data_IF_525184162673
#
_entry.id   IF_525184162673
#
_cell.length_a   1.000
_cell.length_b   1.000
_cell.length_c   1.000
_cell.angle_alpha   90.00
_cell.angle_beta   90.00
_cell.angle_gamma   90.00
#
_symmetry.space_group_name_H-M   'P 1'
#
loop_
_entity.id
_entity.type
_entity.pdbx_description
1 polymer ?
#
# COMPACT_ATOMS: atom_id res chain seq x y z
N UNK A 1 38.77 -0.62 25.82
CA UNK A 1 37.96 -1.53 25.11
C UNK A 1 36.50 -1.92 25.00
N UNK A 2 35.70 -1.47 25.74
CA UNK A 2 34.30 -1.24 26.01
C UNK A 2 33.44 -0.04 25.51
N UNK A 3 33.90 0.38 24.67
CA UNK A 3 33.25 1.86 24.06
C UNK A 3 33.14 1.58 22.55
N UNK A 4 34.01 0.90 21.53
CA UNK A 4 34.32 0.38 20.43
C UNK A 4 32.77 -0.27 20.10
N UNK A 5 33.09 -1.26 20.98
CA UNK A 5 31.85 -2.64 20.95
C UNK A 5 30.42 -1.82 20.77
N UNK A 6 30.47 -0.98 21.78
CA UNK A 6 29.19 -0.30 21.70
C UNK A 6 28.74 0.69 20.79
N UNK A 7 29.52 1.44 20.10
CA UNK A 7 29.28 1.70 18.92
C UNK A 7 29.16 1.48 17.59
N UNK A 8 29.47 0.17 17.30
CA UNK A 8 29.54 -0.84 16.31
C UNK A 8 28.08 -1.80 16.10
N UNK A 9 27.99 -1.77 17.13
CA UNK A 9 26.50 -2.21 17.97
C UNK A 9 25.11 -1.09 17.38
N UNK A 10 25.20 -0.19 17.66
CA UNK A 10 24.49 0.90 17.38
C UNK A 10 24.46 1.31 15.83
N UNK A 11 25.75 1.18 15.14
CA UNK A 11 25.86 1.56 14.09
C UNK A 11 25.12 0.06 12.80
N UNK A 12 25.16 -0.72 13.31
CA UNK A 12 24.52 -2.08 12.76
C UNK A 12 22.90 -2.36 12.84
N UNK A 13 22.74 -1.48 14.20
CA UNK A 13 20.98 -1.20 14.44
C UNK A 13 20.81 0.22 13.77
N UNK A 14 21.27 0.85 13.19
CA UNK A 14 21.18 2.21 13.08
C UNK A 14 20.82 1.80 10.97
N UNK A 15 21.39 1.27 10.47
CA UNK A 15 21.77 0.51 9.34
C UNK A 15 20.39 -0.38 9.20
N UNK A 16 20.30 -0.86 10.25
CA UNK A 16 19.15 -2.01 9.55
C UNK A 16 17.46 -1.36 9.85
N UNK A 17 18.02 -0.08 10.55
CA UNK A 17 16.52 0.60 10.50
C UNK A 17 16.40 1.39 9.33
N UNK A 18 17.27 2.17 9.09
CA UNK A 18 17.01 2.61 7.79
C UNK A 18 17.22 1.70 6.51
N UNK A 19 17.33 0.35 6.56
CA UNK A 19 17.20 -0.34 5.57
C UNK A 19 15.61 -0.85 5.33
N UNK A 20 14.82 -0.91 6.24
CA UNK A 20 13.36 -0.91 5.88
C UNK A 20 12.56 -0.65 5.74
N UNK A 21 12.76 0.99 6.52
CA UNK A 21 11.90 2.36 6.43
C UNK A 21 11.78 2.62 4.63
N UNK A 22 12.62 1.59 3.30
CA UNK A 22 12.90 2.13 2.20
C UNK A 22 12.24 0.84 1.50
N UNK A 23 12.00 -0.39 2.07
CA UNK A 23 11.24 -1.75 1.18
C UNK A 23 9.83 -1.69 1.15
N UNK A 24 9.02 -0.63 2.03
CA UNK A 24 7.78 -0.45 2.13
C UNK A 24 7.50 0.69 0.66
N UNK A 25 7.79 1.34 0.48
CA UNK A 25 7.97 2.77 -0.20
C UNK A 25 8.82 2.09 -1.58
N UNK A 26 10.09 1.36 -1.62
CA UNK A 26 9.81 0.83 -2.97
C UNK A 26 8.94 0.19 -3.47
N UNK A 27 8.07 -0.94 -2.94
CA UNK A 27 7.23 -1.68 -3.62
C UNK A 27 5.65 -0.76 -3.71
N UNK A 28 5.55 0.38 -2.90
CA UNK A 28 4.77 1.36 -2.86
C UNK A 28 4.97 1.95 -4.49
N UNK A 29 6.36 2.56 -4.77
CA UNK A 29 6.60 3.20 -6.16
C UNK A 29 6.92 2.06 -7.30
N UNK A 30 7.02 0.62 -7.18
CA UNK A 30 6.96 -0.16 -8.16
C UNK A 30 5.52 -0.87 -8.56
N UNK A 31 4.73 -0.31 -7.53
CA UNK A 31 3.25 -0.43 -7.66
C UNK A 31 3.03 -2.14 -7.43
N UNK A 32 3.97 -2.78 -6.45
CA UNK A 32 3.70 -4.03 -5.87
C UNK A 32 2.75 -4.39 -4.87
N UNK A 33 1.76 -4.00 -5.08
CA UNK A 33 0.67 -3.69 -3.90
C UNK A 33 0.52 -5.04 -3.19
N UNK A 34 0.24 -6.43 -4.20
CA UNK A 34 0.07 -7.53 -3.17
C UNK A 34 1.05 -8.09 -2.45
N UNK A 35 2.64 -7.58 -2.47
CA UNK A 35 3.72 -7.77 -2.15
C UNK A 35 3.81 -7.38 -0.67
N UNK A 36 2.94 -6.08 -0.70
CA UNK A 36 2.88 -5.31 0.48
C UNK A 36 2.56 -6.44 2.23
N UNK A 37 1.46 -7.17 1.83
CA UNK A 37 1.29 -7.97 2.95
C UNK A 37 2.34 -9.43 3.10
N UNK A 38 3.35 -8.94 2.53
CA UNK A 38 4.91 -10.30 3.25
C UNK A 38 5.87 -8.92 3.87
N UNK A 39 5.35 -8.44 4.08
CA UNK A 39 6.67 -7.06 4.60
C UNK A 39 5.94 -6.65 6.23
N UNK A 40 6.37 -7.15 6.96
CA UNK A 40 6.43 -7.10 8.16
C UNK A 40 6.61 -5.57 8.91
N UNK A 41 7.32 -4.31 8.13
CA UNK A 41 6.80 -3.18 8.49
C UNK A 41 5.30 -2.52 7.97
N UNK A 42 5.12 -3.41 7.09
CA UNK A 42 3.22 -2.79 6.49
C UNK A 42 2.50 -3.11 7.45
N UNK A 43 2.98 -4.58 7.72
CA UNK A 43 1.84 -5.48 8.61
C UNK A 43 1.67 -5.03 10.24
N UNK A 44 2.91 -3.89 10.56
CA UNK A 44 2.92 -3.01 12.16
C UNK A 44 2.09 -1.99 11.85
N UNK A 45 2.01 -1.35 10.54
CA UNK A 45 1.31 -0.35 10.46
C UNK A 45 -0.68 -0.33 10.85
N UNK A 46 -0.96 0.70 11.06
CA UNK A 46 -2.66 1.20 11.54
C UNK A 46 -3.18 0.86 10.08
N UNK A 47 -4.26 0.35 10.31
CA UNK A 47 -5.32 0.21 9.55
C UNK A 47 -5.77 0.97 8.20
N UNK A 48 -5.66 1.99 8.78
CA UNK A 48 -5.48 3.15 7.77
C UNK A 48 -4.35 3.41 6.95
N UNK A 49 -3.26 3.49 8.00
CA UNK A 49 -2.18 3.37 7.09
C UNK A 49 -1.40 2.54 6.04
N UNK A 50 -1.90 1.43 6.32
CA UNK A 50 -2.07 -0.03 5.63
C UNK A 50 -2.99 0.48 4.44
N UNK A 51 -4.64 0.91 4.15
CA UNK A 51 -5.40 1.06 2.73
C UNK A 51 -4.54 2.17 2.59
N UNK A 52 -4.44 3.09 3.15
CA UNK A 52 -3.42 4.05 2.67
C UNK A 52 -2.41 3.79 1.61
N UNK A 53 -1.47 2.89 2.37
CA UNK A 53 -0.20 2.46 1.34
C UNK A 53 -0.73 1.73 0.13
N UNK A 54 -1.29 0.90 0.14
CA UNK A 54 -2.21 -0.17 -0.47
C UNK A 54 -2.67 0.54 -1.65
N UNK A 55 -3.24 1.77 -1.41
CA UNK A 55 -4.12 2.48 -2.32
C UNK A 55 -3.21 3.52 -3.10
N UNK A 56 -1.89 4.04 -2.88
CA UNK A 56 -0.98 4.61 -3.45
C UNK A 56 -0.20 3.37 -4.18
N UNK A 57 0.07 2.41 -3.79
CA UNK A 57 0.48 1.11 -4.79
C UNK A 57 -0.23 0.86 -6.06
N UNK A 58 -1.26 0.75 -5.52
CA UNK A 58 -2.21 0.08 -6.40
C UNK A 58 -2.60 1.54 -7.46
N UNK A 59 -2.59 2.84 -6.96
CA UNK A 59 -2.63 3.56 -8.33
C UNK A 59 -1.22 3.81 -9.22
N UNK A 60 0.20 3.42 -8.24
CA UNK A 60 1.44 3.15 -9.18
C UNK A 60 1.58 2.64 -10.27
N UNK A 61 0.60 1.01 -9.22
CA UNK A 61 0.29 0.22 -10.87
C UNK A 61 -0.37 0.56 -11.97
N UNK A 62 -1.20 1.29 -11.93
CA UNK A 62 -2.51 2.04 -12.94
C UNK A 62 -1.33 2.46 -14.14
N UNK A 63 -0.48 3.09 -13.38
CA UNK A 63 0.23 4.35 -14.23
C UNK A 63 1.16 3.64 -14.72
N UNK A 64 1.96 2.67 -14.44
CA UNK A 64 2.48 2.02 -14.91
C UNK A 64 2.31 0.76 -16.43
N UNK A 65 1.02 0.83 -15.99
CA UNK A 65 -0.11 0.40 -17.22
C UNK A 65 -0.50 1.23 -18.20
N UNK A 66 -0.55 2.52 -18.34
CA UNK A 66 -0.96 3.22 -19.06
C UNK A 66 0.24 3.59 -20.21
N UNK A 67 1.12 3.73 -20.34
CA UNK A 67 2.19 3.76 -20.98
C UNK A 67 2.09 2.51 -22.18
N UNK A 68 2.19 1.10 -21.36
CA UNK A 68 1.87 -0.14 -21.95
C UNK A 68 0.45 -0.42 -22.98
N UNK A 69 -0.26 0.39 -22.46
CA UNK A 69 -1.50 -0.18 -22.80
C UNK A 69 -1.87 1.26 -24.15
N UNK A 70 -1.17 2.23 -24.52
CA UNK A 70 -1.49 3.19 -25.34
C UNK A 70 -0.43 3.02 -26.07
N UNK A 71 0.75 2.11 -26.10
CA UNK A 71 2.08 1.48 -26.86
C UNK A 71 1.41 0.50 -27.93
N UNK A 72 0.60 -0.65 -26.89
CA UNK A 72 -0.20 -1.88 -27.34
C UNK A 72 -1.33 -1.22 -28.33
N UNK A 73 -2.24 -0.32 -27.89
CA UNK A 73 -3.40 0.23 -28.83
C UNK A 73 -2.76 0.69 -30.43
N UNK A 74 -1.74 1.39 -30.10
CA UNK A 74 -1.18 1.40 -31.97
C UNK A 74 -0.78 0.04 -32.64
N UNK A 75 -0.52 -0.80 -32.15
CA UNK A 75 0.11 -2.03 -32.71
C UNK A 75 -0.41 -2.89 -32.74
N UNK A 76 -1.41 -3.44 -31.74
CA UNK A 76 -2.03 -4.43 -31.57
C UNK A 76 -3.96 -4.20 -30.47
N UNK A 77 -4.20 -3.53 -31.50
CA UNK A 77 -5.58 -2.81 -30.42
C UNK A 77 -6.68 -4.60 -29.27
N UNK A 78 -6.70 -5.47 -29.89
CA UNK A 78 -7.00 -6.82 -29.53
C UNK A 78 -5.76 -7.28 -28.07
N UNK A 79 -4.59 -7.20 -27.88
CA UNK A 79 -3.93 -7.42 -27.26
C UNK A 79 -3.95 -6.42 -26.22
N UNK A 80 -4.39 -5.06 -26.49
CA UNK A 80 -4.27 -4.19 -25.82
C UNK A 80 -5.50 -3.79 -24.24
N UNK A 81 -6.76 -4.89 -24.74
CA UNK A 81 -8.06 -4.92 -24.12
C UNK A 81 -7.30 -5.73 -22.97
N UNK A 82 -6.80 -6.76 -23.02
CA UNK A 82 -5.72 -7.43 -21.48
C UNK A 82 -5.43 -6.45 -20.78
N UNK A 83 -4.73 -5.13 -21.24
CA UNK A 83 -4.22 -3.97 -20.13
C UNK A 83 -5.51 -3.30 -19.78
N UNK A 84 -6.74 -3.07 -20.85
CA UNK A 84 -7.57 -2.32 -20.17
C UNK A 84 -8.16 -2.57 -19.32
N UNK A 85 -8.27 -4.25 -19.34
CA UNK A 85 -8.60 -5.22 -18.36
C UNK A 85 -8.29 -4.93 -17.14
N UNK A 86 -6.61 -4.82 -16.84
CA UNK A 86 -6.37 -5.34 -15.74
C UNK A 86 -6.16 -3.72 -15.22
N UNK A 87 -6.05 -2.43 -15.63
CA UNK A 87 -6.44 -0.76 -15.51
C UNK A 87 -7.71 -0.89 -14.53
N UNK A 88 -9.02 -1.20 -15.45
CA UNK A 88 -10.15 -1.79 -14.74
C UNK A 88 -10.70 -2.21 -13.48
N UNK A 89 -9.67 -3.00 -13.22
CA UNK A 89 -9.54 -4.11 -12.30
C UNK A 89 -9.38 -3.11 -10.98
N UNK A 90 -7.71 -2.57 -11.57
CA UNK A 90 -7.21 -2.28 -10.30
C UNK A 90 -7.95 -0.59 -9.70
N UNK A 91 -8.77 0.18 -11.01
CA UNK A 91 -9.29 1.07 -10.47
C UNK A 91 -10.52 0.87 -9.48
N UNK A 92 -11.18 -0.41 -9.97
CA UNK A 92 -11.82 -0.87 -8.56
C UNK A 92 -11.40 -1.14 -7.46
N UNK A 93 -10.40 -1.84 -7.35
CA UNK A 93 -9.79 -1.90 -6.16
C UNK A 93 -9.03 -0.53 -5.43
N UNK A 94 -8.52 0.34 -5.75
CA UNK A 94 -8.07 1.94 -5.64
C UNK A 94 -9.47 2.45 -5.04
N UNK A 95 -10.93 2.36 -5.52
CA UNK A 95 -12.10 2.67 -5.46
C UNK A 95 -12.47 1.73 -3.91
N UNK A 96 -12.95 0.62 -3.95
CA UNK A 96 -13.01 -0.11 -2.67
C UNK A 96 -11.95 0.11 -2.13
N UNK A 97 -10.72 0.78 -1.52
CA UNK A 97 -9.82 0.95 -0.41
C UNK A 97 -9.76 2.33 -0.14
N UNK A 98 -10.77 3.48 -1.17
CA UNK A 98 -11.37 4.29 -0.64
C UNK A 98 -12.61 4.56 0.33
N UNK A 99 -13.26 3.02 -0.19
CA UNK A 99 -14.79 3.29 0.44
C UNK A 99 -14.29 2.87 1.98
N UNK A 100 -13.29 1.99 2.33
CA UNK A 100 -13.01 1.18 3.33
C UNK A 100 -12.17 1.92 4.19
N UNK A 101 -11.43 3.29 3.51
CA UNK A 101 -10.80 4.30 4.67
C UNK A 101 -11.73 4.94 5.13
N UNK A 102 -12.63 5.43 4.63
CA UNK A 102 -13.62 6.75 4.90
C UNK A 102 -14.84 5.48 5.75
N UNK A 103 -14.82 4.14 5.73
CA UNK A 103 -15.60 3.52 6.69
C UNK A 103 -14.94 3.38 7.99
N UNK A 104 -13.58 3.21 7.70
CA UNK A 104 -13.38 3.10 8.87
C UNK A 104 -12.61 4.43 9.86
N UNK A 105 -13.10 5.16 9.36
CA UNK A 105 -12.45 6.93 9.96
C UNK A 105 -14.06 7.29 10.29
N UNK A 106 -15.38 7.04 9.87
CA UNK A 106 -16.53 7.15 10.13
C UNK A 106 -16.44 6.25 11.91
N UNK A 107 -16.41 5.01 11.64
CA UNK A 107 -16.35 3.86 12.47
C UNK A 107 -15.55 4.53 14.33
N UNK A 108 -14.50 5.10 13.87
CA UNK A 108 -14.08 6.51 15.33
C UNK A 108 -14.29 7.47 15.17
N UNK A 109 -15.30 7.90 14.57
CA UNK A 109 -15.60 9.16 14.96
C UNK A 109 -17.38 9.26 15.52
N UNK A 110 -18.27 8.06 15.44
CA UNK A 110 -19.21 8.24 15.44
C UNK A 110 -19.16 6.73 16.83
N UNK A 111 -19.31 7.28 18.45
CA UNK A 111 -19.28 6.76 19.55
C UNK A 111 -20.35 6.09 19.23
N UNK A 112 -20.01 4.35 19.26
CA UNK A 112 -20.98 3.50 19.52
C UNK A 112 -21.90 4.03 21.03
N UNK A 113 -23.15 5.03 21.09
CA UNK A 113 -24.00 5.09 21.73
C UNK A 113 -24.54 3.65 22.35
N UNK A 114 -24.03 3.32 23.63
CA UNK A 114 -24.51 2.33 24.31
C UNK A 114 -26.03 2.15 24.28
N UNK A 115 -26.49 0.86 23.77
CA UNK A 115 -27.99 1.15 23.94
C UNK A 115 -28.46 0.60 24.86
N UNK A 116 -28.69 1.70 26.14
CA UNK A 116 -29.94 0.94 27.30
C UNK A 116 -30.95 -0.05 26.77
N UNK A 117 -30.52 -0.82 27.34
CA UNK A 117 -31.72 -2.02 27.69
C UNK A 117 -33.04 -1.15 28.37
N UNK A 118 -33.68 -0.85 27.78
CA UNK A 118 -34.97 -0.91 28.94
C UNK A 118 -35.23 -2.25 29.04
N UNK A 119 -35.19 -2.39 30.93
CA UNK A 119 -35.73 -3.39 31.61
C UNK A 119 -37.08 -3.33 32.00
#
# INVERSE_FOLDING_TARGET
MKTEELHRKEEKRDSHERNREGKVDKLVDQGEWERLGEDPEFLDMSVESRIITTRRAVGNAIKNLEEPFYDQVRTDPSGAEVILGKIKHLRFVRTSLGQELVKNIKNQIVPKTPVKKAA
#
